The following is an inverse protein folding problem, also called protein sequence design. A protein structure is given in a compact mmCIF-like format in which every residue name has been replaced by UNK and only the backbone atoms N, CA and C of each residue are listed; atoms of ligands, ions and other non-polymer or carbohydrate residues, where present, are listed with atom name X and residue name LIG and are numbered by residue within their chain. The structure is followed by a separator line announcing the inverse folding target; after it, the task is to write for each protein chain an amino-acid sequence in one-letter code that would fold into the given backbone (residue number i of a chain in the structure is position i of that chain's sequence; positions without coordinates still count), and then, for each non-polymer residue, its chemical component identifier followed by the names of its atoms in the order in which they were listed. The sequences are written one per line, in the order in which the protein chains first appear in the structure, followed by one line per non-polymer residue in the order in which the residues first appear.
data_IF_334095071111
#
_entry.id   IF_334095071111
#
_cell.length_a   1.000
_cell.length_b   1.000
_cell.length_c   1.000
_cell.angle_alpha   90.00
_cell.angle_beta   90.00
_cell.angle_gamma   90.00
#
_symmetry.space_group_name_H-M   'P 1'
#
loop_
_entity.id
_entity.type
_entity.pdbx_description
1 polymer ?
#
# COMPACT_ATOMS: atom_id res chain seq x y z
N UNK A 1 -1.26 8.61 10.25
CA UNK A 1 -0.19 9.55 10.94
C UNK A 1 1.16 9.26 10.59
N UNK A 2 1.71 9.61 9.47
CA UNK A 2 2.80 9.73 9.12
C UNK A 2 4.15 9.33 10.42
N UNK A 3 3.92 8.53 11.21
CA UNK A 3 5.46 7.62 11.74
C UNK A 3 6.71 7.59 11.86
N UNK A 4 6.52 6.64 10.20
CA UNK A 4 7.72 5.92 9.44
C UNK A 4 8.51 5.07 10.24
N UNK A 5 8.96 5.63 12.16
CA UNK A 5 9.81 4.77 12.35
C UNK A 5 9.60 5.03 14.02
N UNK A 6 9.89 4.69 15.13
CA UNK A 6 10.02 4.95 16.10
C UNK A 6 11.98 4.76 16.78
N UNK A 7 12.39 4.89 15.82
CA UNK A 7 13.80 5.13 15.79
C UNK A 7 14.31 6.36 15.60
N UNK A 8 14.71 7.41 16.93
CA UNK A 8 15.15 8.62 16.04
C UNK A 8 16.48 8.94 15.01
N UNK A 9 16.95 7.63 14.91
CA UNK A 9 18.15 8.01 13.94
C UNK A 9 17.51 7.60 12.56
N UNK A 10 16.53 6.52 12.47
CA UNK A 10 15.92 6.54 11.48
C UNK A 10 15.31 7.62 10.72
N UNK A 11 14.50 8.28 11.42
CA UNK A 11 13.81 9.33 11.37
C UNK A 11 14.89 10.68 10.79
N UNK A 12 15.50 11.00 11.68
CA UNK A 12 16.76 11.72 11.56
C UNK A 12 17.34 11.45 9.96
N UNK A 13 17.32 10.39 9.55
CA UNK A 13 18.37 9.56 8.11
C UNK A 13 17.20 10.38 7.11
N UNK A 14 15.85 10.26 7.47
CA UNK A 14 14.55 10.68 6.64
C UNK A 14 13.97 11.93 6.52
N UNK A 15 14.96 12.88 7.31
CA UNK A 15 14.38 14.19 7.57
C UNK A 15 13.10 14.62 8.08
N UNK A 16 12.70 13.81 8.56
CA UNK A 16 11.40 14.29 9.69
C UNK A 16 11.65 14.82 10.74
N UNK A 17 10.91 15.88 10.97
CA UNK A 17 10.77 16.62 12.37
C UNK A 17 10.50 16.47 13.79
N UNK A 18 9.59 15.30 13.29
CA UNK A 18 9.50 14.96 14.83
C UNK A 18 10.20 14.04 15.03
N UNK A 19 10.66 13.79 16.48
CA UNK A 19 10.91 12.33 17.39
C UNK A 19 10.14 11.16 17.37
N UNK A 20 10.28 9.96 17.96
CA UNK A 20 9.80 8.99 18.46
C UNK A 20 8.83 9.22 19.44
N UNK A 21 9.06 10.01 20.67
CA UNK A 21 8.12 10.42 21.52
C UNK A 21 6.94 11.17 21.11
N UNK A 22 7.15 12.11 20.09
CA UNK A 22 6.18 13.05 19.58
C UNK A 22 5.11 12.32 18.88
N UNK A 23 5.84 11.22 18.21
CA UNK A 23 5.46 10.36 17.75
C UNK A 23 4.04 9.74 18.66
N UNK A 24 4.51 8.88 19.42
CA UNK A 24 3.43 8.06 20.60
C UNK A 24 2.85 9.09 21.34
N UNK A 25 3.22 10.25 21.34
CA UNK A 25 1.99 11.52 22.15
C UNK A 25 1.07 12.00 21.27
N UNK A 26 1.40 11.87 19.73
CA UNK A 26 0.35 12.64 18.81
C UNK A 26 -0.60 11.08 18.77
N UNK A 27 -0.22 10.13 18.61
CA UNK A 27 -1.36 8.93 18.88
C UNK A 27 -2.51 8.48 20.22
N UNK A 28 -1.64 8.67 21.17
CA UNK A 28 -2.19 8.94 22.61
C UNK A 28 -3.23 10.15 22.87
N UNK A 29 -2.58 11.28 22.10
CA UNK A 29 -3.60 12.55 22.18
C UNK A 29 -4.55 12.81 21.21
N UNK A 30 -4.71 11.77 20.05
CA UNK A 30 -5.42 11.49 19.32
C UNK A 30 -6.66 10.74 19.67
N UNK A 31 -6.15 9.44 20.23
CA UNK A 31 -6.92 8.60 21.07
C UNK A 31 -8.04 9.99 22.34
N UNK A 32 -7.44 10.15 23.08
CA UNK A 32 -7.97 10.62 24.27
C UNK A 32 -8.70 11.63 23.58
N UNK A 33 -8.49 12.44 22.46
CA UNK A 33 -9.72 13.31 21.82
C UNK A 33 -11.10 12.38 21.31
N UNK A 34 -10.84 11.06 20.96
CA UNK A 34 -11.98 10.19 20.79
C UNK A 34 -11.63 9.64 19.66
N UNK A 35 -10.60 9.94 19.08
CA UNK A 35 -10.82 9.00 17.54
C UNK A 35 -10.07 7.54 17.81
N UNK A 36 -11.45 6.58 17.98
CA UNK A 36 -11.14 5.29 18.16
C UNK A 36 -10.18 4.67 16.97
N UNK A 37 -10.24 5.24 15.58
CA UNK A 37 -9.68 4.29 14.56
C UNK A 37 -8.58 5.49 13.79
N UNK A 38 -7.68 5.06 14.17
CA UNK A 38 -5.82 5.26 14.36
C UNK A 38 -5.14 4.33 13.31
N UNK A 39 -4.59 5.12 12.06
CA UNK A 39 -3.87 4.12 11.15
C UNK A 39 -3.15 5.09 10.90
N UNK A 40 -1.47 4.36 11.45
CA UNK A 40 0.18 4.92 11.11
C UNK A 40 0.26 4.09 9.83
N UNK A 41 1.72 5.26 9.58
CA UNK A 41 1.93 4.59 8.23
C UNK A 41 3.93 4.75 8.55
N UNK A 42 4.29 3.67 8.44
CA UNK A 42 5.87 3.03 8.85
C UNK A 42 6.66 2.76 7.40
N UNK A 43 7.97 3.05 7.37
CA UNK A 43 8.81 3.02 6.10
C UNK A 43 9.67 1.55 6.51
N UNK A 44 9.63 0.65 5.79
CA UNK A 44 10.68 -0.32 5.30
C UNK A 44 12.07 0.10 4.52
N UNK A 45 12.93 -0.68 4.88
CA UNK A 45 14.82 -0.14 4.44
C UNK A 45 14.72 1.27 3.66
N UNK A 46 14.34 1.75 5.73
CA UNK A 46 15.03 3.34 6.16
C UNK A 46 16.85 2.97 6.16
N UNK A 47 17.61 3.81 5.09
CA UNK A 47 19.37 3.37 5.04
C UNK A 47 19.77 2.93 6.76
N UNK A 48 19.83 2.36 7.07
CA UNK A 48 20.51 1.70 8.49
C UNK A 48 19.58 1.31 9.24
N UNK A 49 18.27 0.80 8.85
CA UNK A 49 17.03 0.45 9.23
C UNK A 49 18.17 -1.16 9.69
N UNK A 50 17.70 -1.70 10.75
CA UNK A 50 17.45 -3.32 11.54
C UNK A 50 16.56 -3.93 11.31
N UNK A 51 16.61 -5.43 11.58
CA UNK A 51 15.19 -6.26 11.66
C UNK A 51 14.99 -5.86 13.43
N UNK A 52 16.11 -5.35 14.42
CA UNK A 52 15.80 -5.62 15.76
C UNK A 52 14.83 -4.05 15.79
N UNK A 53 15.58 -3.03 15.33
CA UNK A 53 15.09 -1.53 15.07
C UNK A 53 13.29 -1.76 14.40
N UNK A 54 13.25 -2.35 13.19
CA UNK A 54 11.55 -2.77 13.20
C UNK A 54 11.11 -3.85 13.62
N UNK A 55 11.49 -4.23 14.51
CA UNK A 55 10.98 -5.41 15.66
C UNK A 55 10.63 -4.26 16.18
N UNK A 56 11.36 -3.77 17.10
CA UNK A 56 10.93 -2.55 18.64
C UNK A 56 9.89 -1.54 17.36
N UNK A 57 9.93 -1.18 16.53
CA UNK A 57 8.79 -0.10 15.94
C UNK A 57 7.63 -0.99 16.12
N UNK A 58 7.12 -2.13 15.34
CA UNK A 58 5.94 -2.68 15.08
C UNK A 58 5.15 -2.96 16.49
N UNK A 59 6.52 -3.69 17.54
CA UNK A 59 6.02 -4.33 18.82
C UNK A 59 5.17 -3.16 19.47
N UNK A 60 6.01 -1.89 19.82
CA UNK A 60 5.80 -0.66 20.50
C UNK A 60 4.18 -0.17 20.24
N UNK A 61 4.30 -0.01 18.34
CA UNK A 61 2.99 0.41 17.88
C UNK A 61 1.64 -0.09 18.11
N UNK A 62 1.92 -1.51 17.95
CA UNK A 62 0.73 -2.78 18.66
C UNK A 62 0.61 -2.61 19.84
N UNK A 63 1.51 -1.83 20.89
CA UNK A 63 1.04 -1.59 22.33
C UNK A 63 0.05 -0.39 22.43
N UNK A 64 -0.06 0.36 21.15
CA UNK A 64 -0.52 1.97 21.46
C UNK A 64 -1.74 1.81 20.64
N UNK A 65 -2.95 2.67 20.77
CA UNK A 65 -4.07 2.58 20.58
C UNK A 65 -4.86 2.62 19.04
N UNK A 66 -3.34 1.50 17.83
CA UNK A 66 -3.87 1.72 16.74
C UNK A 66 -4.53 0.48 16.00
N UNK A 67 -4.96 1.02 15.06
CA UNK A 67 -5.86 -0.10 14.40
C UNK A 67 -5.42 -0.44 13.48
N UNK A 68 -4.92 -0.18 12.43
CA UNK A 68 -4.31 -0.35 11.14
C UNK A 68 -2.86 0.25 10.92
N UNK A 69 -1.90 -0.36 9.97
CA UNK A 69 -0.34 -0.14 9.84
C UNK A 69 -0.25 0.06 7.95
N UNK A 70 -0.21 1.06 7.89
CA UNK A 70 0.36 1.11 6.12
C UNK A 70 1.57 0.99 6.32
N UNK A 71 2.59 -0.21 5.69
CA UNK A 71 3.75 -0.59 5.70
C UNK A 71 4.11 -0.10 3.88
N UNK A 72 5.55 1.16 3.93
CA UNK A 72 5.60 1.30 2.46
C UNK A 72 7.47 0.98 2.40
N UNK A 73 7.46 0.09 1.40
CA UNK A 73 8.86 0.27 1.02
C UNK A 73 9.39 1.39 0.64
N UNK A 74 10.35 1.70 1.14
CA UNK A 74 11.47 3.05 0.74
C UNK A 74 11.81 3.24 -1.15
N UNK A 75 11.31 3.80 -1.40
CA UNK A 75 11.66 4.17 -3.49
C UNK A 75 12.17 5.23 -3.39
N UNK A 76 13.60 5.00 -4.12
CA UNK A 76 14.08 6.01 -4.46
C UNK A 76 13.80 6.77 -5.83
N UNK A 77 12.87 8.54 -5.89
CA UNK A 77 12.51 9.07 -6.39
C UNK A 77 13.24 10.12 -7.26
N UNK A 78 13.69 10.09 -8.04
CA UNK A 78 14.32 11.15 -8.97
C UNK A 78 14.78 12.60 -8.01
N UNK A 79 13.73 12.97 -7.90
CA UNK A 79 12.97 14.58 -7.60
C UNK A 79 13.53 15.14 -6.35
N UNK A 80 13.93 13.39 -5.51
CA UNK A 80 13.78 13.91 -3.67
C UNK A 80 15.67 13.84 -3.59
N UNK A 81 16.24 14.47 -2.52
CA UNK A 81 17.22 14.10 -2.47
C UNK A 81 17.64 12.76 -2.23
N UNK A 82 16.92 11.77 -1.88
CA UNK A 82 17.77 10.36 -1.55
C UNK A 82 17.68 10.37 -3.15
N UNK A 83 16.89 10.36 -4.32
CA UNK A 83 17.37 9.95 -5.63
C UNK A 83 18.56 10.54 -6.43
N UNK A 84 18.69 11.93 -5.72
CA UNK A 84 19.65 12.77 -6.37
C UNK A 84 21.10 11.95 -5.47
N UNK A 85 21.21 11.86 -4.05
CA UNK A 85 22.34 11.43 -3.75
C UNK A 85 21.85 9.86 -2.57
N UNK A 86 21.96 8.72 -3.54
CA UNK A 86 21.47 7.88 -2.57
C UNK A 86 22.10 7.55 -0.97
N UNK A 87 21.73 7.53 -0.03
CA UNK A 87 22.26 6.80 0.95
C UNK A 87 23.60 5.60 0.68
N UNK A 88 24.62 5.33 1.30
CA UNK A 88 25.34 4.25 0.92
C UNK A 88 24.68 3.19 2.15
N UNK A 89 24.12 3.40 3.26
CA UNK A 89 23.49 2.56 3.89
C UNK A 89 21.85 2.01 3.07
N UNK A 90 21.67 1.91 1.98
CA UNK A 90 20.67 1.77 1.52
C UNK A 90 20.13 -0.02 1.88
N UNK A 91 18.89 -0.44 1.88
CA UNK A 91 18.90 -2.37 1.39
C UNK A 91 18.80 -2.30 -0.14
N UNK A 92 19.16 -3.02 0.08
CA UNK A 92 19.39 -3.74 -1.43
C UNK A 92 18.18 -4.67 -1.75
N UNK A 93 17.52 -4.98 -2.62
CA UNK A 93 16.11 -5.94 -3.01
C UNK A 93 16.83 -7.19 -1.93
N UNK A 94 17.19 -7.84 -1.72
CA UNK A 94 17.23 -9.29 -0.67
C UNK A 94 16.94 -8.92 0.78
N UNK A 95 17.09 -7.36 1.31
CA UNK A 95 17.15 -7.10 2.53
C UNK A 95 15.88 -6.31 2.38
N UNK A 96 15.01 -5.35 1.53
CA UNK A 96 14.27 -5.50 1.41
C UNK A 96 13.23 -6.18 1.42
N UNK A 97 13.08 -7.58 0.78
CA UNK A 97 12.70 -8.51 1.06
C UNK A 97 12.59 -9.20 2.28
N UNK A 98 13.60 -9.30 2.95
CA UNK A 98 13.84 -9.52 4.59
C UNK A 98 12.64 -9.02 4.82
N UNK A 99 12.93 -7.22 5.02
CA UNK A 99 11.94 -6.54 5.97
C UNK A 99 10.48 -6.97 5.49
N UNK A 100 10.15 -6.73 4.26
CA UNK A 100 8.69 -7.18 4.39
C UNK A 100 8.16 -8.17 4.83
N UNK A 101 8.70 -9.74 4.67
CA UNK A 101 8.73 -10.60 5.18
C UNK A 101 8.63 -10.62 6.79
N UNK A 102 9.78 -9.72 7.65
CA UNK A 102 9.34 -9.49 8.90
C UNK A 102 8.18 -8.60 9.18
N UNK A 103 8.10 -7.73 8.47
CA UNK A 103 6.84 -6.96 8.76
C UNK A 103 5.58 -7.88 8.67
N UNK A 104 5.49 -8.52 7.82
CA UNK A 104 4.12 -9.19 7.30
C UNK A 104 4.25 -10.30 8.98
N UNK A 105 5.51 -10.95 9.44
CA UNK A 105 5.09 -12.09 10.11
C UNK A 105 5.03 -11.08 11.70
N UNK A 106 5.56 -10.08 11.95
CA UNK A 106 5.31 -8.70 13.29
C UNK A 106 3.90 -8.49 12.78
N UNK A 107 3.41 -7.93 12.43
CA UNK A 107 1.94 -7.51 12.02
C UNK A 107 0.90 -8.35 12.36
N UNK A 108 1.10 -9.48 11.80
CA UNK A 108 0.32 -11.07 12.10
C UNK A 108 0.38 -11.24 13.61
N UNK A 109 1.73 -11.47 14.67
CA UNK A 109 1.34 -11.98 15.49
C UNK A 109 0.76 -10.67 16.25
N UNK A 110 0.82 -9.34 16.06
CA UNK A 110 0.31 -8.30 16.50
C UNK A 110 -1.22 -8.55 16.51
N UNK A 111 -1.82 -8.90 15.69
CA UNK A 111 -3.21 -9.26 15.40
C UNK A 111 -3.46 -8.08 14.10
N UNK A 112 -2.65 -7.85 13.70
CA UNK A 112 -2.92 -6.65 12.01
C UNK A 112 -3.01 -7.92 10.93
N UNK A 113 -4.22 -7.88 10.85
CA UNK A 113 -3.74 -9.08 9.66
C UNK A 113 -3.87 -8.52 7.66
N UNK A 114 -2.77 -8.31 6.97
CA UNK A 114 -2.55 -8.43 5.67
C UNK A 114 -3.80 -8.13 4.78
N UNK A 115 -4.54 -7.44 4.59
CA UNK A 115 -5.23 -7.35 3.68
C UNK A 115 -4.95 -6.59 2.24
N UNK A 116 -4.17 -6.57 2.14
CA UNK A 116 -3.64 -6.01 0.97
C UNK A 116 -1.93 -6.22 0.65
N UNK A 117 -1.30 -5.77 -0.32
CA UNK A 117 0.38 -5.67 -0.06
C UNK A 117 0.89 -4.68 0.67
N UNK A 118 0.64 -3.24 1.09
CA UNK A 118 1.09 -2.27 1.95
C UNK A 118 0.36 -2.08 3.42
N UNK A 119 -1.10 -2.69 3.30
CA UNK A 119 -2.06 -2.83 4.41
C UNK A 119 -2.15 -3.75 5.88
N UNK A 120 -1.91 -3.40 6.80
CA UNK A 120 -2.48 -4.27 7.65
C UNK A 120 -3.76 -3.90 8.82
N UNK A 121 -4.28 -4.20 9.26
CA UNK A 121 -5.43 -4.19 9.96
C UNK A 121 -5.38 -5.10 11.18
N UNK A 122 -6.52 -4.65 12.60
CA UNK A 122 -7.39 -5.15 13.30
C UNK A 122 -8.38 -5.74 12.83
N UNK A 123 -8.90 -6.60 12.57
CA UNK A 123 -10.92 -7.14 12.42
C UNK A 123 -11.64 -6.06 12.35
N UNK A 124 -12.23 -5.52 11.00
CA UNK A 124 -13.16 -4.43 10.41
C UNK A 124 -12.48 -3.31 10.24
N UNK A 125 -11.12 -3.03 10.86
CA UNK A 125 -10.51 -1.84 10.34
C UNK A 125 -9.41 -1.65 9.40
N UNK A 126 -9.98 -2.58 8.17
CA UNK A 126 -9.34 -2.34 6.63
C UNK A 126 -10.02 -1.01 6.32
N UNK A 127 -8.81 -0.13 5.77
CA UNK A 127 -9.05 0.96 5.42
C UNK A 127 -10.54 0.66 4.05
N UNK A 128 -11.54 1.09 4.14
CA UNK A 128 -12.47 1.24 3.30
C UNK A 128 -12.17 2.07 1.92
N UNK A 129 -11.84 3.32 1.92
CA UNK A 129 -11.25 4.15 0.89
C UNK A 129 -10.14 3.47 0.00
N UNK A 130 -9.08 2.71 0.73
CA UNK A 130 -8.44 1.95 -0.49
C UNK A 130 -8.56 0.74 -1.04
N UNK A 131 -10.00 0.27 -0.02
CA UNK A 131 -10.07 -0.95 -0.94
C UNK A 131 -11.34 -0.73 -2.10
N UNK A 132 -11.66 0.28 -2.24
CA UNK A 132 -12.34 1.05 -3.02
C UNK A 132 -11.75 0.97 -4.36
N UNK A 133 -10.81 1.60 -4.23
CA UNK A 133 -9.82 1.22 -5.69
C UNK A 133 -9.13 0.18 -5.94
N UNK A 134 -8.93 -0.51 -4.92
CA UNK A 134 -8.57 -2.07 -5.58
C UNK A 134 -9.64 -3.12 -6.02
N UNK A 135 -11.13 -3.01 -5.26
CA UNK A 135 -12.11 -3.46 -6.42
C UNK A 135 -12.62 -2.98 -7.10
N UNK A 136 -12.02 -1.83 -7.86
CA UNK A 136 -12.45 -0.78 -8.71
C UNK A 136 -14.16 -0.21 -8.66
N UNK A 137 -14.16 0.30 -7.20
CA UNK A 137 -15.55 0.72 -6.84
C UNK A 137 -15.62 2.49 -7.25
N UNK A 138 -16.39 2.92 -7.03
CA UNK A 138 -16.36 4.47 -7.71
C UNK A 138 -15.96 5.23 -6.73
N UNK A 139 -15.64 6.57 -6.44
CA UNK A 139 -15.02 7.29 -5.29
C UNK A 139 -14.89 8.50 -6.38
N UNK A 140 -15.42 9.99 -5.46
CA UNK A 140 -15.01 11.41 -5.89
C UNK A 140 -13.77 11.86 -5.03
N UNK A 141 -13.34 12.49 -6.18
CA UNK A 141 -12.29 13.24 -5.67
C UNK A 141 -12.41 15.07 -5.55
N UNK A 142 -11.97 15.65 -4.73
CA UNK A 142 -12.20 17.04 -4.15
C UNK A 142 -11.26 17.66 -4.06
N UNK A 143 -11.13 18.90 -4.65
CA UNK A 143 -10.15 19.72 -4.84
C UNK A 143 -8.64 19.29 -5.40
N UNK A 144 -7.85 20.48 -6.12
CA UNK A 144 -6.64 20.34 -6.89
C UNK A 144 -5.66 19.03 -6.80
N UNK A 145 -5.46 18.10 -7.69
CA UNK A 145 -4.74 17.52 -8.08
C UNK A 145 -5.84 16.18 -7.62
N UNK A 146 -7.03 16.19 -7.30
CA UNK A 146 -8.00 15.48 -6.76
C UNK A 146 -8.13 14.25 -8.36
N UNK A 147 -8.44 12.87 -7.66
CA UNK A 147 -8.59 11.70 -8.94
C UNK A 147 -9.85 11.67 -8.36
N UNK A 148 -10.89 10.96 -9.41
CA UNK A 148 -11.93 10.13 -9.24
C UNK A 148 -12.66 9.17 -10.59
N UNK A 149 -13.15 8.13 -10.48
CA UNK A 149 -14.06 7.28 -10.59
C UNK A 149 -15.31 7.07 -10.39
N UNK A 150 -16.04 7.54 -11.81
CA UNK A 150 -17.48 8.32 -11.51
C UNK A 150 -18.24 7.92 -12.63
N UNK A 151 -19.45 6.76 -12.65
CA UNK A 151 -20.14 7.20 -13.84
C UNK A 151 -19.32 6.39 -14.92
N UNK A 152 -18.54 5.70 -14.73
CA UNK A 152 -17.74 4.48 -15.68
C UNK A 152 -16.72 4.91 -16.07
N UNK A 153 -15.95 6.39 -15.92
CA UNK A 153 -15.29 7.60 -16.32
C UNK A 153 -14.35 7.76 -15.14
N UNK A 154 -12.72 7.58 -15.25
CA UNK A 154 -11.88 8.58 -14.90
C UNK A 154 -11.67 9.83 -15.15
N UNK A 155 -11.12 10.67 -14.15
CA UNK A 155 -11.25 12.00 -14.33
C UNK A 155 -10.04 12.28 -13.05
N UNK A 156 -9.93 13.77 -13.20
CA UNK A 156 -8.83 14.69 -12.61
C UNK A 156 -9.01 16.17 -11.89
N UNK A 157 -8.90 16.80 -11.27
CA UNK A 157 -8.95 17.98 -11.09
C UNK A 157 -7.30 18.79 -11.22
N UNK A 158 -7.05 19.56 -11.84
CA UNK A 158 -5.65 19.95 -12.59
C UNK A 158 -5.12 20.90 -10.80
N UNK A 159 -3.81 20.68 -10.88
CA UNK A 159 -3.56 21.02 -9.86
C UNK A 159 -3.23 22.53 -9.81
N UNK A 160 -3.45 23.04 -10.56
CA UNK A 160 -3.64 24.59 -10.62
C UNK A 160 -4.05 25.12 -9.48
N UNK A 161 -3.90 25.50 -8.00
CA UNK A 161 -4.58 26.38 -6.86
C UNK A 161 -5.27 27.37 -7.33
N UNK A 162 -4.81 28.20 -8.22
CA UNK A 162 -5.35 29.82 -8.40
C UNK A 162 -6.13 29.58 -9.59
N UNK A 163 -6.04 28.67 -10.14
CA UNK A 163 -7.43 28.43 -11.60
C UNK A 163 -8.20 27.43 -10.56
N UNK A 164 -8.26 26.52 -9.73
CA UNK A 164 -9.31 26.33 -8.89
C UNK A 164 -10.24 26.72 -8.09
N UNK A 165 -9.03 27.98 -7.27
CA UNK A 165 -10.16 28.95 -6.55
C UNK A 165 -10.58 29.49 -7.10
N UNK A 166 -10.46 30.48 -8.51
CA UNK A 166 -11.18 31.37 -9.48
C UNK A 166 -12.21 30.22 -10.30
N UNK A 167 -12.51 29.67 -9.97
CA UNK A 167 -13.36 28.30 -11.05
C UNK A 167 -14.46 28.34 -10.02
N UNK A 168 -16.08 28.90 -10.57
CA UNK A 168 -17.39 28.66 -10.36
C UNK A 168 -17.90 27.17 -9.44
N UNK A 169 -16.98 26.42 -10.57
CA UNK A 169 -17.41 24.76 -10.10
C UNK A 169 -15.86 24.04 -10.23
N UNK A 170 -16.00 22.98 -9.84
CA UNK A 170 -14.44 22.28 -10.02
C UNK A 170 -14.26 22.16 -11.33
N UNK A 171 -13.16 22.47 -11.62
CA UNK A 171 -13.05 22.04 -13.68
C UNK A 171 -12.53 20.19 -13.11
N UNK A 172 -12.41 19.47 -14.05
CA UNK A 172 -12.27 18.56 -14.26
C UNK A 172 -11.83 17.75 -16.02
N UNK A 173 -10.55 16.88 -15.62
CA UNK A 173 -9.78 16.50 -16.95
C UNK A 173 -10.75 14.78 -16.90
N UNK A 174 -10.84 14.24 -18.29
CA UNK A 174 -11.13 13.36 -18.31
C UNK A 174 -9.58 12.33 -18.78
N UNK A 175 -9.19 11.79 -17.87
CA UNK A 175 -7.81 10.82 -17.68
C UNK A 175 -8.07 9.23 -18.22
N UNK A 176 -9.35 8.67 -18.54
CA UNK A 176 -9.78 7.94 -18.89
C UNK A 176 -11.40 7.65 -19.18
N UNK A 177 -11.61 6.99 -20.40
CA UNK A 177 -13.12 7.20 -20.48
C UNK A 177 -13.46 5.52 -20.83
N UNK A 178 -12.73 4.90 -20.47
CA UNK A 178 -13.11 3.70 -20.60
C UNK A 178 -12.08 2.16 -19.50
N UNK A 179 -12.52 2.67 -18.56
CA UNK A 179 -11.72 2.30 -17.02
C UNK A 179 -12.45 1.03 -17.14
N UNK A 180 -11.50 0.41 -16.29
CA UNK A 180 -12.02 -1.19 -15.37
C UNK A 180 -11.82 -2.75 -16.69
N UNK A 181 -10.96 -2.42 -17.38
CA UNK A 181 -10.99 -3.84 -18.33
C UNK A 181 -10.10 -4.41 -17.73
N UNK A 182 -10.41 -5.72 -18.56
CA UNK A 182 -9.98 -6.89 -17.87
C UNK A 182 -8.86 -7.17 -16.90
N UNK A 183 -7.18 -6.67 -17.47
CA UNK A 183 -5.84 -6.51 -17.30
C UNK A 183 -5.89 -5.76 -16.03
N UNK A 184 -6.55 -4.75 -15.58
CA UNK A 184 -7.16 -3.54 -14.53
C UNK A 184 -7.55 -3.99 -13.65
N UNK A 185 -8.58 -5.27 -13.88
CA UNK A 185 -9.52 -5.75 -12.87
C UNK A 185 -8.40 -6.92 -12.13
N UNK A 186 -7.85 -7.49 -12.92
CA UNK A 186 -6.74 -8.60 -12.31
C UNK A 186 -5.85 -7.80 -11.65
N UNK A 187 -5.32 -6.97 -12.31
CA UNK A 187 -3.62 -6.03 -11.43
C UNK A 187 -4.57 -5.31 -10.05
N UNK A 188 -5.74 -4.82 -10.35
CA UNK A 188 -5.87 -4.08 -8.89
C UNK A 188 -6.69 -5.29 -8.03
N UNK A 189 -7.50 -6.45 -8.01
CA UNK A 189 -7.67 -7.48 -7.32
C UNK A 189 -6.52 -8.25 -7.01
N UNK A 190 -5.26 -8.54 -7.67
CA UNK A 190 -4.16 -9.71 -7.03
C UNK A 190 -3.53 -8.60 -5.99
N UNK A 191 -3.85 -7.43 -5.44
CA UNK A 191 -2.80 -6.86 -4.64
C UNK A 191 -3.69 -7.35 -3.50
N UNK A 192 -4.90 -7.08 -3.57
CA UNK A 192 -5.97 -8.10 -2.12
C UNK A 192 -5.37 -9.38 -1.71
N UNK A 193 -5.30 -9.61 -0.40
CA UNK A 193 -5.62 -10.86 0.27
C UNK A 193 -6.71 -11.84 -0.18
N UNK A 194 -7.53 -11.17 -0.26
CA UNK A 194 -8.70 -11.77 -0.77
C UNK A 194 -8.16 -12.59 -2.46
N UNK A 195 -8.24 -12.04 -3.32
CA UNK A 195 -7.45 -12.06 -4.30
C UNK A 195 -8.73 -11.90 -5.71
N UNK A 196 -8.84 -12.03 -6.94
CA UNK A 196 -9.25 -12.45 -7.70
C UNK A 196 -10.85 -13.76 -8.07
N UNK A 197 -11.96 -13.51 -8.31
CA UNK A 197 -12.76 -14.31 -8.77
C UNK A 197 -12.45 -15.76 -9.84
N UNK A 198 -13.28 -16.78 -9.68
CA UNK A 198 -12.54 -17.52 -11.03
C UNK A 198 -13.21 -16.45 -12.22
N UNK A 199 -13.65 -16.25 -12.78
CA UNK A 199 -14.29 -15.42 -13.92
C UNK A 199 -12.90 -14.68 -14.43
N UNK A 200 -12.05 -14.19 -13.49
CA UNK A 200 -11.09 -13.34 -13.66
C UNK A 200 -9.92 -14.56 -13.93
N UNK A 201 -9.70 -15.52 -13.26
CA UNK A 201 -8.48 -16.34 -13.28
C UNK A 201 -8.66 -17.15 -14.14
N UNK A 202 -9.43 -17.19 -14.40
CA UNK A 202 -9.80 -18.20 -15.82
C UNK A 202 -8.52 -18.70 -16.59
N UNK A 203 -8.76 -17.69 -17.74
CA UNK A 203 -8.11 -16.77 -18.45
C UNK A 203 -6.36 -17.09 -18.44
N UNK A 204 -6.10 -16.96 -17.08
CA UNK A 204 -4.68 -17.34 -16.24
C UNK A 204 -4.34 -19.02 -15.93
N UNK A 205 -5.34 -19.58 -15.85
CA UNK A 205 -4.85 -20.84 -15.42
C UNK A 205 -3.48 -21.43 -16.23
N UNK A 206 -3.49 -21.31 -17.26
CA UNK A 206 -2.40 -22.23 -18.38
C UNK A 206 -1.02 -21.20 -17.50
N UNK A 207 -1.30 -20.13 -17.19
CA UNK A 207 -0.02 -18.95 -17.08
C UNK A 207 0.89 -19.56 -15.48
N UNK A 208 -0.47 -19.67 -14.77
CA UNK A 208 0.03 -20.20 -13.36
C UNK A 208 1.30 -21.37 -13.21
N UNK A 209 1.27 -21.82 -14.19
CA UNK A 209 1.87 -23.62 -13.89
C UNK A 209 4.07 -22.60 -14.09
N UNK A 210 3.73 -20.99 -14.41
CA UNK A 210 4.96 -20.78 -14.89
C UNK A 210 5.60 -20.25 -13.37
N UNK A 211 4.79 -19.66 -12.54
CA UNK A 211 5.23 -19.85 -11.08
C UNK A 211 5.44 -20.39 -10.15
N UNK A 212 6.13 -20.13 -9.00
CA UNK A 212 6.75 -20.99 -7.92
C UNK A 212 4.81 -21.06 -7.42
N UNK A 213 4.89 -22.15 -7.00
CA UNK A 213 3.41 -22.97 -6.74
C UNK A 213 3.39 -22.17 -4.68
N UNK A 214 4.50 -21.76 -4.09
CA UNK A 214 3.87 -21.25 -3.04
C UNK A 214 3.72 -19.88 -3.25
N UNK A 215 3.85 -19.01 -4.11
CA UNK A 215 3.33 -17.33 -4.78
C UNK A 215 1.82 -17.13 -4.87
N UNK A 216 0.83 -18.26 -4.71
CA UNK A 216 -0.65 -18.28 -4.78
C UNK A 216 -1.31 -19.32 -4.23
N UNK A 217 -2.54 -18.91 -4.03
CA UNK A 217 -3.39 -19.73 -3.47
C UNK A 217 -4.82 -20.16 -4.64
N UNK A 218 -4.93 -21.26 -4.62
CA UNK A 218 -6.34 -21.85 -5.76
C UNK A 218 -7.57 -22.22 -4.56
N UNK A 219 -8.42 -21.44 -3.50
CA UNK A 219 -8.87 -21.56 -2.74
C UNK A 219 -10.50 -21.07 -2.98
N UNK A 220 -11.23 -21.68 -2.68
CA UNK A 220 -12.45 -21.02 -2.54
C UNK A 220 -13.03 -20.45 -3.94
N UNK A 221 -12.90 -21.03 -4.88
CA UNK A 221 -12.88 -20.19 -6.14
C UNK A 221 -12.29 -19.07 -6.62
N UNK A 222 -11.08 -18.98 -5.60
CA UNK A 222 -10.56 -17.33 -5.41
C UNK A 222 -9.09 -17.42 -6.05
N UNK A 223 -8.20 -16.83 -6.97
CA UNK A 223 -6.53 -16.90 -6.93
C UNK A 223 -6.26 -15.63 -6.31
N UNK A 224 -5.33 -16.15 -5.31
CA UNK A 224 -5.00 -15.15 -3.86
C UNK A 224 -3.39 -15.05 -4.50
N UNK A 225 -2.89 -14.18 -4.11
CA UNK A 225 -1.69 -14.11 -3.84
C UNK A 225 -0.67 -14.51 -2.14
N UNK A 226 -0.09 -15.50 -2.21
CA UNK A 226 0.92 -15.45 -0.85
C UNK A 226 1.48 -14.30 -0.33
N UNK A 227 1.89 -14.43 1.23
CA UNK A 227 2.77 -13.74 1.79
C UNK A 227 4.18 -13.29 0.84
N UNK A 228 4.57 -14.61 0.01
CA UNK A 228 5.79 -14.70 -0.91
C UNK A 228 5.33 -13.92 -2.07
N UNK A 229 4.15 -14.58 -2.49
CA UNK A 229 3.74 -13.88 -3.75
C UNK A 229 3.55 -12.04 -3.40
N UNK A 230 3.55 -11.18 -2.95
CA UNK A 230 2.85 -9.98 -2.88
C UNK A 230 4.65 -9.34 -2.96
N UNK A 231 6.02 -9.40 -2.58
CA UNK A 231 7.10 -8.79 -2.78
C UNK A 231 7.13 -8.92 -4.35
N UNK A 232 6.88 -10.23 -4.89
CA UNK A 232 7.16 -10.16 -6.33
C UNK A 232 5.64 -9.96 -7.28
N UNK A 233 4.85 -9.33 -6.56
CA UNK A 233 3.44 -9.09 -7.69
C UNK A 233 3.82 -8.49 -9.34
N UNK A 234 4.28 -7.35 -9.16
CA UNK A 234 4.23 -6.36 -10.33
C UNK A 234 5.01 -7.91 -11.14
N UNK A 235 5.68 -8.67 -10.97
CA UNK A 235 6.80 -10.03 -11.71
C UNK A 235 5.33 -10.63 -12.31
N UNK A 236 4.64 -11.21 -10.86
CA UNK A 236 3.21 -12.29 -11.45
C UNK A 236 2.30 -11.97 -12.51
N UNK A 237 2.20 -10.46 -12.08
CA UNK A 237 0.82 -9.85 -12.56
C UNK A 237 1.28 -9.96 -14.30
N UNK A 238 2.79 -9.21 -14.91
CA UNK A 238 2.82 -8.90 -15.98
C UNK A 238 3.01 -10.31 -16.37
N UNK A 239 3.69 -11.70 -15.94
CA UNK A 239 3.94 -12.60 -16.13
C UNK A 239 2.45 -13.43 -16.60
N UNK A 240 1.17 -13.30 -16.04
CA UNK A 240 0.16 -13.88 -15.83
C UNK A 240 -0.78 -13.27 -17.56
N UNK A 241 -0.14 -11.69 -17.04
CA UNK A 241 -1.59 -11.03 -18.58
C UNK A 241 -0.89 -11.18 -19.74
N UNK A 242 0.66 -11.25 -19.87
CA UNK A 242 1.30 -11.72 -20.90
C UNK A 242 1.21 -13.57 -21.76
N UNK A 243 0.76 -14.12 -20.79
CA UNK A 243 0.32 -15.16 -20.94
C UNK A 243 -1.21 -15.96 -21.05
N UNK A 244 -1.74 -14.75 -20.84
CA UNK A 244 -3.16 -15.12 -20.47
C UNK A 244 -4.14 -15.98 -21.78
N UNK A 245 -5.01 -16.50 -21.77
CA UNK A 245 -5.50 -17.63 -23.22
C UNK A 245 -6.50 -16.38 -23.18
N UNK A 246 -6.62 -16.37 -24.85
CA UNK A 246 -7.71 -15.34 -25.75
C UNK A 246 -9.38 -16.23 -25.21
N UNK A 247 -10.35 -15.21 -24.81
CA UNK A 247 -11.33 -15.77 -24.47
C UNK A 247 -12.28 -15.64 -25.57
#
# INVERSE_FOLDING_TARGET
MGVQSLQDGELRKLGRLHNAAQAVELIESAHNAGFGNISVDVMLGIPGQTADSLTDTIERLSELPVRHISAYMLTLEPATPFGKSPPADMADDDLMADFYALCQELCARQGFAQYEISNFAREGFQCRHNLKYWRDEEYLGIGPAAHSFYEGKRFAVPRDIRAFIAADSQPVEITDDSPGDYDERVMMGLRLSEGIPEELYKPLEGALRLLPADYYTLENGRLALTGRGFPVYNYIVSLLLAHKEEA
#
